data_IF_696731207684
#
_entry.id   IF_696731207684
#
_cell.length_a   1.000
_cell.length_b   1.000
_cell.length_c   1.000
_cell.angle_alpha   90.00
_cell.angle_beta   90.00
_cell.angle_gamma   90.00
#
_symmetry.space_group_name_H-M   'P 1'
#
loop_
_entity.id
_entity.type
_entity.pdbx_description
1 polymer ?
#
# COMPACT_ATOMS: atom_id res chain seq x y z
N UNK A 1 1.71 18.08 -7.21
CA UNK A 1 1.39 16.99 -5.81
C UNK A 1 2.02 17.75 -4.52
N UNK A 2 0.63 17.52 -4.35
CA UNK A 2 0.69 18.73 -3.25
C UNK A 2 1.19 17.54 -1.77
N UNK A 3 2.43 17.55 -1.36
CA UNK A 3 2.67 16.81 -0.31
C UNK A 3 2.79 17.23 0.93
N UNK A 4 3.10 18.62 1.01
CA UNK A 4 3.01 19.48 2.12
C UNK A 4 1.59 19.33 3.05
N UNK A 5 0.38 19.64 2.04
CA UNK A 5 -0.74 19.75 2.60
C UNK A 5 -1.13 18.26 3.35
N UNK A 6 -0.96 17.05 2.64
CA UNK A 6 -1.30 15.78 2.64
C UNK A 6 -0.15 15.73 4.21
N UNK A 7 0.88 16.33 4.02
CA UNK A 7 1.55 15.98 5.47
C UNK A 7 1.25 16.86 7.18
N UNK A 8 -0.10 17.91 6.69
CA UNK A 8 -0.40 18.54 8.18
C UNK A 8 -1.95 18.14 8.04
N UNK A 9 -1.99 17.08 7.37
CA UNK A 9 -3.37 16.33 8.02
C UNK A 9 -4.28 17.27 6.86
N UNK A 10 -4.12 18.14 5.82
CA UNK A 10 -5.32 18.71 4.71
C UNK A 10 -5.34 18.68 3.43
N UNK A 11 -5.36 17.46 3.58
CA UNK A 11 -4.82 17.19 1.86
C UNK A 11 -6.04 17.99 0.43
N UNK A 12 -5.24 18.26 0.02
CA UNK A 12 -6.16 18.97 -1.20
C UNK A 12 -6.66 18.08 -2.12
N UNK A 13 -5.49 17.23 -2.74
CA UNK A 13 -5.57 15.88 -3.89
C UNK A 13 -4.83 14.84 -3.12
N UNK A 14 -5.15 13.48 -3.16
CA UNK A 14 -4.55 12.65 -2.44
C UNK A 14 -3.86 11.76 -3.66
N UNK A 15 -2.69 11.54 -3.26
CA UNK A 15 -1.97 10.22 -4.44
C UNK A 15 -2.69 9.02 -4.63
N UNK A 16 -3.25 8.79 -6.19
CA UNK A 16 -4.19 8.15 -6.20
C UNK A 16 -4.10 6.41 -5.73
N UNK A 17 -3.16 6.06 -6.15
CA UNK A 17 -2.40 4.66 -5.54
C UNK A 17 -2.70 4.48 -4.02
N UNK A 18 -2.10 5.52 -2.76
CA UNK A 18 -2.10 5.29 -1.81
C UNK A 18 -4.14 5.96 -1.26
N UNK A 19 -4.57 6.33 -2.17
CA UNK A 19 -5.97 7.02 -2.12
C UNK A 19 -6.42 5.15 -2.28
N UNK A 20 -6.72 4.64 -3.57
CA UNK A 20 -6.98 3.74 -3.98
C UNK A 20 -7.15 2.51 -2.92
N UNK A 21 -5.43 2.13 -1.75
CA UNK A 21 -6.02 1.72 -0.98
C UNK A 21 -6.80 1.78 0.08
N UNK A 22 -6.70 3.14 0.68
CA UNK A 22 -7.52 3.49 1.48
C UNK A 22 -9.10 3.07 1.58
N UNK A 23 -9.37 3.15 0.40
CA UNK A 23 -10.71 2.91 -0.36
C UNK A 23 -11.20 0.99 -0.15
N UNK A 24 -9.78 0.44 -0.48
CA UNK A 24 -10.10 -1.18 0.02
C UNK A 24 -10.27 -1.25 1.10
N UNK A 25 -9.24 -0.92 1.97
CA UNK A 25 -9.67 -1.02 3.57
C UNK A 25 -11.40 -0.79 3.74
N UNK A 26 -11.42 0.50 3.59
CA UNK A 26 -13.01 0.87 4.24
C UNK A 26 -13.85 -0.07 3.31
N UNK A 27 -13.95 -0.58 2.27
CA UNK A 27 -14.82 -1.05 1.40
C UNK A 27 -14.54 -2.79 2.00
N UNK A 28 -13.48 -3.20 2.51
CA UNK A 28 -13.74 -4.67 3.32
C UNK A 28 -13.67 -4.07 4.79
N UNK A 29 -13.96 -3.19 5.61
CA UNK A 29 -14.30 -3.06 7.02
C UNK A 29 -12.60 -3.18 7.30
N UNK A 30 -11.77 -2.97 6.89
CA UNK A 30 -10.22 -3.12 7.61
C UNK A 30 -9.96 -1.75 8.60
N UNK A 31 -10.10 -1.93 9.97
CA UNK A 31 -10.10 -1.37 11.04
C UNK A 31 -8.42 -0.80 10.85
N UNK A 32 -7.96 0.09 10.34
CA UNK A 32 -6.92 0.82 11.22
C UNK A 32 -6.05 1.23 12.16
N UNK A 33 -7.77 1.55 13.08
CA UNK A 33 -7.24 2.06 14.36
C UNK A 33 -6.27 1.38 15.31
N UNK A 34 -5.09 2.07 15.82
CA UNK A 34 -4.11 1.07 16.62
C UNK A 34 -3.30 0.40 16.16
N UNK A 35 -3.41 -0.06 14.71
CA UNK A 35 -2.50 -1.13 14.03
C UNK A 35 -1.41 -0.92 13.70
N UNK A 36 -0.37 -1.95 14.19
CA UNK A 36 1.03 -1.74 13.50
C UNK A 36 0.72 -1.82 11.96
N UNK A 37 1.08 -0.25 10.68
CA UNK A 37 1.46 -0.40 9.78
C UNK A 37 2.86 -0.71 9.31
N UNK A 38 3.56 -1.09 8.70
CA UNK A 38 4.43 -1.67 7.83
C UNK A 38 4.62 -0.70 6.49
N UNK A 39 5.46 0.20 6.11
CA UNK A 39 5.16 0.45 4.65
C UNK A 39 6.74 0.26 4.07
N UNK A 40 6.93 -0.88 3.13
CA UNK A 40 8.42 -1.10 2.41
C UNK A 40 7.96 -0.30 1.23
N UNK A 41 9.08 0.58 0.86
CA UNK A 41 9.38 1.77 0.08
C UNK A 41 8.85 2.98 0.64
N UNK A 42 9.77 3.74 0.19
CA UNK A 42 9.98 5.24 0.34
C UNK A 42 9.62 5.97 -0.80
N UNK A 43 8.98 6.02 -1.82
CA UNK A 43 8.51 6.89 -2.99
C UNK A 43 7.50 7.94 -2.75
N UNK A 44 8.07 9.06 -3.64
CA UNK A 44 7.31 10.15 -3.12
C UNK A 44 5.74 9.71 -3.67
N UNK A 45 5.44 9.34 -4.98
CA UNK A 45 4.41 8.64 -5.25
C UNK A 45 2.92 7.52 -4.60
N UNK A 46 3.67 6.46 -3.78
CA UNK A 46 3.36 5.45 -3.05
C UNK A 46 3.98 5.93 -1.81
N UNK A 47 4.84 5.21 -1.15
CA UNK A 47 5.50 5.04 0.54
C UNK A 47 5.14 5.99 0.88
N UNK A 48 5.54 7.17 1.09
CA UNK A 48 5.46 8.59 1.84
C UNK A 48 4.27 8.65 2.10
N UNK A 49 3.44 9.15 0.44
CA UNK A 49 2.01 9.55 1.21
C UNK A 49 1.03 8.37 1.78
N UNK A 50 1.40 6.82 1.29
CA UNK A 50 0.64 5.82 2.17
C UNK A 50 0.87 5.90 3.55
N UNK A 51 2.39 5.84 4.25
CA UNK A 51 2.30 5.95 5.29
C UNK A 51 1.39 7.10 6.38
N UNK A 52 1.49 8.02 5.49
CA UNK A 52 1.12 9.35 5.80
C UNK A 52 -0.72 9.38 6.57
N UNK A 53 -1.11 8.51 5.07
CA UNK A 53 -2.62 8.22 4.88
C UNK A 53 -2.98 7.26 6.19
N UNK A 54 -2.08 6.03 6.70
CA UNK A 54 -2.12 4.98 7.68
C UNK A 54 -2.08 5.60 9.35
N UNK A 55 -1.16 6.40 9.01
CA UNK A 55 -1.11 7.56 10.41
C UNK A 55 -2.35 8.34 10.50
N UNK A 56 -2.47 9.09 9.51
CA UNK A 56 -4.15 10.04 9.69
C UNK A 56 -5.07 8.85 10.10
N UNK A 57 -5.17 7.87 9.68
CA UNK A 57 -6.14 6.97 10.35
C UNK A 57 -5.62 6.34 11.82
N UNK A 58 -4.65 7.02 12.40
CA UNK A 58 -4.92 6.05 13.97
C UNK A 58 -3.66 4.92 13.46
N UNK A 59 -2.74 4.41 12.29
CA UNK A 59 -2.24 3.69 12.69
C UNK A 59 -0.98 3.79 13.25
N UNK A 60 0.03 3.09 14.00
CA UNK A 60 1.70 3.44 14.30
C UNK A 60 1.99 2.75 13.29
N UNK A 61 3.10 3.57 12.69
CA UNK A 61 3.88 3.40 11.22
C UNK A 61 5.04 3.50 10.61
N UNK A 62 5.36 2.17 10.33
CA UNK A 62 7.06 2.33 10.16
C UNK A 62 7.58 2.24 8.10
N UNK A 63 8.08 3.38 8.16
CA UNK A 63 8.46 3.19 7.26
C UNK A 63 10.31 2.43 6.36
N UNK A 64 10.04 1.28 5.77
CA UNK A 64 11.51 0.41 5.75
C UNK A 64 11.81 0.68 4.29
N UNK A 65 12.79 -0.05 3.96
CA UNK A 65 13.20 0.62 2.62
C UNK A 65 14.73 -0.60 2.41
N UNK A 66 15.63 -0.46 1.29
CA UNK A 66 16.65 -0.98 1.26
C UNK A 66 17.76 -1.11 2.15
N UNK A 67 18.03 -0.56 2.72
CA UNK A 67 18.73 0.17 4.16
C UNK A 67 18.22 -0.14 5.61
N UNK A 68 17.07 -0.70 5.72
CA UNK A 68 16.28 -1.01 7.03
C UNK A 68 17.26 -2.21 7.15
N UNK A 69 17.84 -2.76 8.81
CA UNK A 69 18.17 -3.71 8.88
C UNK A 69 17.56 -4.91 9.36
N UNK A 70 17.47 -6.04 8.93
CA UNK A 70 16.63 -6.85 9.16
C UNK A 70 15.10 -6.61 8.58
N UNK A 71 15.10 -6.12 7.41
CA UNK A 71 13.88 -5.62 7.00
C UNK A 71 12.45 -6.99 6.84
N UNK A 72 12.64 -8.31 6.96
CA UNK A 72 12.26 -9.12 7.35
C UNK A 72 11.52 -9.55 8.95
N UNK A 73 12.49 -8.85 9.84
CA UNK A 73 12.24 -8.95 10.96
C UNK A 73 11.01 -7.63 11.45
N UNK A 74 11.07 -6.61 10.72
CA UNK A 74 10.35 -5.20 10.63
C UNK A 74 9.10 -5.30 10.33
N UNK A 75 9.32 -5.86 8.88
CA UNK A 75 8.03 -6.71 8.43
C UNK A 75 7.31 -7.33 8.89
N UNK A 76 7.67 -8.65 9.88
CA UNK A 76 6.75 -8.95 10.92
C UNK A 76 6.32 -8.14 12.02
N UNK A 77 6.08 -7.48 12.02
CA UNK A 77 5.67 -6.64 12.92
C UNK A 77 4.02 -6.33 12.87
N UNK A 78 3.73 -6.00 11.32
CA UNK A 78 3.05 -5.54 10.91
C UNK A 78 1.67 -6.46 10.94
N UNK A 79 0.59 -5.90 11.34
CA UNK A 79 -0.58 -5.85 10.89
C UNK A 79 -1.36 -5.73 9.54
N UNK A 80 -0.87 -4.55 8.93
CA UNK A 80 -0.98 -3.99 8.03
C UNK A 80 0.41 -3.91 7.03
N UNK A 81 0.66 -4.84 6.46
CA UNK A 81 1.65 -4.77 5.67
C UNK A 81 1.68 -4.11 4.15
N UNK A 82 2.22 -2.56 3.64
CA UNK A 82 1.94 -2.29 2.26
C UNK A 82 3.35 -2.50 1.46
N UNK A 83 4.04 -3.16 0.61
CA UNK A 83 4.77 -3.49 -0.22
C UNK A 83 4.93 -2.39 -1.63
N UNK A 84 5.52 -2.13 -1.93
CA UNK A 84 6.00 -0.83 -3.08
C UNK A 84 7.45 -0.72 -3.43
N UNK A 85 7.80 -1.99 -3.51
CA UNK A 85 9.45 -1.81 -4.04
C UNK A 85 9.72 -2.10 -5.46
N UNK A 86 8.84 -2.81 -6.45
CA UNK A 86 9.03 -2.81 -7.65
C UNK A 86 10.21 -3.56 -8.10
N UNK A 87 10.14 -5.05 -7.77
CA UNK A 87 10.70 -5.63 -7.09
C UNK A 87 10.19 -7.25 -7.22
N UNK A 88 9.72 -7.72 -8.03
CA UNK A 88 9.13 -9.26 -8.12
C UNK A 88 9.49 -10.22 -7.33
N UNK A 89 8.70 -10.50 -6.99
CA UNK A 89 8.59 -11.64 -5.54
C UNK A 89 9.90 -11.54 -4.49
N UNK A 90 9.73 -10.39 -4.01
CA UNK A 90 11.16 -9.91 -3.26
C UNK A 90 10.27 -10.54 -1.58
N UNK A 91 9.17 -10.24 -1.40
CA UNK A 91 8.41 -10.59 0.19
C UNK A 91 8.29 -11.86 -0.06
N UNK A 92 8.51 -12.63 0.50
CA UNK A 92 8.32 -14.15 0.94
C UNK A 92 7.49 -14.39 2.63
N UNK A 93 7.14 -15.51 2.39
CA UNK A 93 6.62 -15.76 3.64
C UNK A 93 7.42 -15.32 4.76
N UNK A 94 8.79 -15.42 5.08
CA UNK A 94 9.46 -15.03 6.16
C UNK A 94 9.10 -13.36 6.73
N UNK A 95 8.38 -12.64 5.81
CA UNK A 95 8.47 -11.28 6.09
C UNK A 95 7.10 -11.13 6.94
N UNK A 96 6.21 -11.94 7.03
CA UNK A 96 4.37 -11.80 7.12
C UNK A 96 4.44 -12.58 8.60
N UNK A 97 3.25 -11.56 9.36
CA UNK A 97 3.26 -11.71 10.22
C UNK A 97 1.65 -12.73 10.13
N UNK A 98 1.50 -13.86 10.76
CA UNK A 98 -0.05 -14.55 10.74
C UNK A 98 -1.05 -13.34 10.81
N UNK A 99 -2.02 -13.95 10.42
CA UNK A 99 -3.18 -13.47 10.09
C UNK A 99 -2.86 -11.59 9.39
N UNK A 100 -1.92 -10.83 9.06
CA UNK A 100 -1.80 -9.67 8.80
C UNK A 100 -2.38 -9.35 7.11
N UNK A 101 -2.97 -8.14 7.30
CA UNK A 101 -3.17 -8.00 5.79
C UNK A 101 -1.83 -6.93 4.79
N UNK A 102 -2.18 -7.95 3.28
CA UNK A 102 -0.94 -7.38 2.62
C UNK A 102 -1.49 -6.67 1.64
N UNK A 103 -0.79 -5.83 1.38
CA UNK A 103 -1.25 -5.16 0.30
C UNK A 103 0.28 -4.87 -0.53
N UNK A 104 -0.07 -5.07 -2.20
CA UNK A 104 1.19 -5.76 -3.15
C UNK A 104 0.78 -4.42 -4.02
N UNK A 105 1.68 -3.45 -4.08
CA UNK A 105 1.64 -2.14 -4.72
C UNK A 105 2.89 -2.91 -6.05
N UNK A 106 3.18 -3.73 -6.14
CA UNK A 106 4.36 -4.37 -7.15
C UNK A 106 3.67 -4.59 -8.47
N UNK A 107 4.18 -4.01 -9.80
CA UNK A 107 3.67 -4.13 -11.16
C UNK A 107 4.90 -4.13 -11.91
N UNK A 108 5.70 -5.46 -11.29
CA UNK A 108 6.71 -6.57 -12.10
C UNK A 108 6.02 -7.14 -13.47
N UNK A 109 7.02 -7.57 -14.42
CA UNK A 109 6.64 -8.90 -15.39
C UNK A 109 7.90 -10.11 -14.82
N UNK A 110 7.68 -10.88 -14.74
CA UNK A 110 8.54 -12.20 -15.07
C UNK A 110 8.94 -12.67 -16.14
N UNK A 111 9.60 -13.70 -16.17
CA UNK A 111 10.89 -13.79 -17.85
C UNK A 111 9.34 -14.12 -19.05
N UNK A 112 8.34 -14.59 -18.56
CA UNK A 112 7.57 -14.82 -19.44
C UNK A 112 6.33 -13.96 -19.65
N UNK A 113 6.65 -12.62 -19.35
CA UNK A 113 5.99 -11.42 -19.50
C UNK A 113 4.54 -11.16 -18.98
N UNK A 114 4.44 -12.52 -18.20
CA UNK A 114 3.47 -12.24 -17.03
C UNK A 114 3.36 -11.01 -15.87
N UNK A 115 2.59 -10.25 -15.47
CA UNK A 115 2.09 -9.61 -14.70
C UNK A 115 2.55 -9.85 -13.21
N UNK A 116 3.13 -9.79 -11.87
CA UNK A 116 3.58 -10.45 -10.74
C UNK A 116 3.91 -9.29 -10.08
N UNK A 117 3.59 -9.67 -8.41
CA UNK A 117 3.45 -8.47 -7.61
C UNK A 117 4.90 -8.46 -6.72
N UNK A 118 5.43 -7.31 -6.15
CA UNK A 118 6.48 -7.59 -5.03
C UNK A 118 6.17 -8.69 -4.03
N UNK A 119 5.34 -9.34 -3.74
CA UNK A 119 4.91 -10.26 -3.33
C UNK A 119 4.81 -12.07 -3.40
N UNK A 120 5.81 -12.81 -3.03
CA UNK A 120 5.07 -14.36 -3.93
C UNK A 120 4.10 -14.49 -2.82
N UNK A 121 3.16 -14.69 -3.84
CA UNK A 121 1.39 -14.72 -3.81
C UNK A 121 1.22 -15.83 -3.18
N UNK A 122 2.00 -17.33 -4.07
CA UNK A 122 1.36 -18.26 -3.27
C UNK A 122 2.04 -19.03 -2.13
N UNK A 123 3.28 -18.43 -1.39
CA UNK A 123 3.53 -18.35 -0.25
C UNK A 123 2.58 -17.43 1.09
N UNK A 124 2.49 -16.78 0.23
CA UNK A 124 2.15 -15.76 1.54
C UNK A 124 0.44 -15.97 1.65
N UNK A 125 -0.45 -16.54 0.71
CA UNK A 125 -1.71 -16.09 1.12
C UNK A 125 -2.09 -16.40 2.24
N UNK A 126 -1.67 -17.80 2.35
CA UNK A 126 -2.22 -18.49 3.42
C UNK A 126 -2.10 -18.45 4.89
N UNK A 127 -0.85 -17.26 4.86
CA UNK A 127 -0.65 -16.79 6.32
C UNK A 127 -1.15 -15.44 6.25
N UNK A 128 -2.30 -15.21 5.50
CA UNK A 128 -3.07 -13.77 5.55
C UNK A 128 -4.01 -13.84 5.82
N UNK A 129 -4.92 -12.46 6.54
CA UNK A 129 -6.37 -12.11 6.37
C UNK A 129 -6.88 -11.86 5.44
N UNK A 130 -5.71 -10.95 4.59
CA UNK A 130 -6.65 -10.72 3.63
C UNK A 130 -5.35 -10.42 2.86
N UNK A 131 -5.22 -10.64 1.32
CA UNK A 131 -3.88 -10.13 0.76
C UNK A 131 -4.94 -9.50 -0.34
N UNK A 132 -3.85 -8.41 -1.41
CA UNK A 132 -4.52 -8.37 -3.08
C UNK A 132 -3.84 -9.34 -3.77
N UNK A 133 -4.51 -9.35 -4.81
CA UNK A 133 -3.77 -10.20 -5.94
C UNK A 133 -3.08 -9.25 -6.88
N UNK A 134 -2.00 -9.87 -7.91
CA UNK A 134 -1.49 -9.01 -8.63
C UNK A 134 -1.34 -9.95 -9.83
N UNK A 135 -2.27 -9.38 -10.87
CA UNK A 135 -2.79 -7.93 -11.35
C UNK A 135 -3.99 -8.28 -10.53
N UNK A 136 -5.04 -7.09 -10.66
CA UNK A 136 -6.67 -6.72 -10.53
C UNK A 136 -6.54 -6.27 -8.67
N UNK A 137 -5.28 -6.12 -8.28
CA UNK A 137 -5.69 -5.69 -6.94
C UNK A 137 -5.51 -3.86 -6.97
N UNK A 138 -4.39 -3.68 -6.58
CA UNK A 138 -4.01 -1.93 -6.74
C UNK A 138 -4.17 -1.12 -7.80
N UNK A 139 -3.90 -1.80 -8.50
CA UNK A 139 -3.72 -1.64 -9.78
C UNK A 139 -5.13 -0.32 -10.29
N UNK A 140 -6.22 -1.39 -10.45
CA UNK A 140 -7.75 -0.68 -10.98
C UNK A 140 -7.60 0.16 -9.70
N UNK A 141 -7.29 0.37 -8.75
CA UNK A 141 -8.20 1.45 -7.97
C UNK A 141 -7.21 3.00 -8.24
N UNK A 142 -6.15 2.29 -8.96
CA UNK A 142 -5.20 3.74 -9.24
C UNK A 142 -6.15 4.43 -9.97
N UNK A 143 -6.46 4.07 -10.86
CA UNK A 143 -6.98 4.43 -12.48
C UNK A 143 -8.70 5.24 -11.60
N UNK A 144 -8.94 4.23 -11.32
CA UNK A 144 -10.52 4.52 -10.60
C UNK A 144 -10.28 5.76 -9.17
N UNK A 145 -9.54 5.80 -8.01
CA UNK A 145 -8.97 7.29 -7.79
C UNK A 145 -8.31 8.45 -8.75
N UNK A 146 -7.99 8.20 -10.20
CA UNK A 146 -7.69 9.19 -11.15
C UNK A 146 -9.04 10.28 -11.47
N UNK A 147 -9.77 9.29 -11.88
CA UNK A 147 -11.19 9.40 -12.40
C UNK A 147 -11.83 9.89 -11.60
N UNK A 148 -11.75 8.98 -10.50
CA UNK A 148 -13.02 10.34 -9.16
C UNK A 148 -12.10 11.94 -8.98
N UNK A 149 -11.16 11.63 -8.40
CA UNK A 149 -10.43 13.05 -8.49
C UNK A 149 -10.61 13.98 -9.19
N UNK A 150 -10.70 13.61 -10.43
CA UNK A 150 -10.82 14.53 -11.14
C UNK A 150 -12.24 14.49 -11.64
N UNK A 151 -13.36 14.17 -11.74
CA UNK A 151 -14.71 14.49 -11.41
C UNK A 151 -14.94 15.24 -10.83
N UNK A 152 -14.30 15.11 -9.10
CA UNK A 152 -14.17 16.11 -8.05
C UNK A 152 -13.82 17.20 -8.63
N UNK A 153 -12.57 17.27 -8.91
CA UNK A 153 -12.27 18.94 -9.07
C UNK A 153 -13.06 19.78 -10.34
N UNK A 154 -13.32 18.96 -11.28
CA UNK A 154 -14.44 19.57 -12.18
C UNK A 154 -15.52 20.15 -11.34
N UNK A 155 -16.35 19.54 -10.88
CA UNK A 155 -17.48 19.84 -9.62
C UNK A 155 -17.11 20.77 -8.78
N UNK A 156 -15.69 21.16 -8.44
CA UNK A 156 -15.60 22.37 -7.78
C UNK A 156 -15.42 23.91 -8.54
N UNK A 157 -14.87 23.66 -10.22
CA UNK A 157 -14.94 24.53 -10.72
C UNK A 157 -15.30 25.33 -11.04
N UNK A 158 -16.70 25.88 -10.48
CA UNK A 158 -17.89 26.56 -10.21
C UNK A 158 -17.26 28.21 -10.07
#
# INVERSE_FOLDING_TARGET
MNMGHLFIGEPTMIPCTPYGIMKMFDAYGIDLDGKRAVVIGRSNIVGKPMAQLLMMKNATVTIAHSRTVDLPAVAREADILVVAIGRGHFVTKEFIKPGAVVIDVGMNRDENGKLIGDVKFDEVSELTSYITPVPKGVGPMTITMLMYQTVEAAKKQK
#
